data_IF_702589218400
#
_entry.id   IF_702589218400
#
_cell.length_a   1.000
_cell.length_b   1.000
_cell.length_c   1.000
_cell.angle_alpha   90.00
_cell.angle_beta   90.00
_cell.angle_gamma   90.00
#
_symmetry.space_group_name_H-M   'P 1'
#
loop_
_entity.id
_entity.type
_entity.pdbx_description
1 polymer ?
#
# COMPACT_ATOMS: atom_id res chain seq x y z
N UNK A 1 -25.80 2.04 1.24
CA UNK A 1 -24.55 2.84 1.27
C UNK A 1 -23.46 2.16 2.33
N UNK A 2 -22.52 2.02 1.33
CA UNK A 2 -21.42 1.31 2.14
C UNK A 2 -21.07 2.49 3.61
N UNK A 3 -21.52 1.70 4.90
CA UNK A 3 -20.62 2.80 5.75
C UNK A 3 -19.22 2.73 6.62
N UNK A 4 -18.35 2.97 5.66
CA UNK A 4 -16.99 3.13 6.41
C UNK A 4 -16.83 3.86 7.39
N UNK A 5 -15.87 2.78 8.47
CA UNK A 5 -15.56 3.16 9.93
C UNK A 5 -14.62 4.67 10.06
N UNK A 6 -15.06 5.41 10.63
CA UNK A 6 -13.98 6.73 10.69
C UNK A 6 -12.31 6.19 10.31
N UNK A 7 -11.69 5.30 11.19
CA UNK A 7 -10.97 4.97 10.69
C UNK A 7 -10.22 4.53 9.36
N UNK A 8 -11.01 3.92 8.47
CA UNK A 8 -10.93 3.65 7.15
C UNK A 8 -11.27 4.78 6.19
N UNK A 9 -11.56 5.63 6.78
CA UNK A 9 -11.59 7.40 6.25
C UNK A 9 -10.27 7.93 6.40
N UNK A 10 -10.06 7.53 7.37
CA UNK A 10 -8.85 8.71 7.72
C UNK A 10 -7.86 7.97 7.06
N UNK A 11 -7.61 6.59 6.88
CA UNK A 11 -6.69 6.53 6.02
C UNK A 11 -6.76 6.34 4.69
N UNK A 12 -8.09 6.63 4.14
CA UNK A 12 -7.94 6.48 2.66
C UNK A 12 -7.90 7.95 2.43
N UNK A 13 -8.09 9.14 3.32
CA UNK A 13 -8.31 10.38 3.06
C UNK A 13 -6.42 11.05 3.36
N UNK A 14 -5.96 10.32 4.41
CA UNK A 14 -4.67 10.34 4.23
C UNK A 14 -3.89 9.69 4.89
N UNK A 15 -3.26 9.09 3.78
CA UNK A 15 -2.64 7.96 3.69
C UNK A 15 -1.42 7.89 4.27
N UNK A 16 -1.25 6.59 5.36
CA UNK A 16 0.61 6.82 5.64
C UNK A 16 1.15 5.84 4.24
N UNK A 17 2.91 6.47 4.43
CA UNK A 17 3.58 5.41 3.65
C UNK A 17 3.52 5.25 2.35
N UNK A 18 2.61 5.95 1.40
CA UNK A 18 2.32 6.22 0.28
C UNK A 18 3.85 6.31 -0.62
N UNK A 19 4.53 5.89 -1.33
CA UNK A 19 5.45 5.83 -2.07
C UNK A 19 5.82 4.79 -2.63
N UNK A 20 7.93 4.79 -2.55
CA UNK A 20 8.25 3.77 -2.92
C UNK A 20 9.88 3.64 -2.24
N UNK A 21 10.01 3.06 -2.01
CA UNK A 21 11.35 3.12 -1.24
C UNK A 21 12.34 3.02 -2.50
N UNK A 22 13.56 3.51 -2.33
CA UNK A 22 14.53 3.71 -3.64
C UNK A 22 15.37 2.68 -3.01
N UNK A 23 16.06 1.52 -3.83
CA UNK A 23 16.63 0.83 -3.44
C UNK A 23 16.25 -0.60 -2.29
N UNK A 24 15.20 -0.76 -2.60
CA UNK A 24 14.44 -1.69 -2.10
C UNK A 24 15.23 -3.48 -1.61
N UNK A 25 15.24 -3.58 -0.10
CA UNK A 25 15.85 -5.05 -0.21
C UNK A 25 14.58 -5.93 -0.37
N UNK A 26 13.33 -5.42 -0.69
CA UNK A 26 12.03 -6.76 -1.11
C UNK A 26 11.41 -5.91 -2.04
N UNK A 27 10.43 -6.11 -3.35
CA UNK A 27 9.28 -6.09 -3.64
C UNK A 27 8.28 -6.39 -4.36
N UNK A 28 6.89 -6.26 -4.03
CA UNK A 28 5.83 -7.35 -4.21
C UNK A 28 4.99 -6.51 -4.85
N UNK A 29 4.45 -6.96 -6.14
CA UNK A 29 3.38 -6.74 -7.42
C UNK A 29 2.15 -7.71 -6.91
N UNK A 30 1.11 -7.00 -7.43
CA UNK A 30 0.12 -7.98 -7.46
C UNK A 30 -1.15 -6.96 -8.10
N UNK A 31 -2.39 -7.24 -8.66
CA UNK A 31 -3.38 -6.45 -9.70
C UNK A 31 -4.37 -7.58 -10.15
N UNK A 32 -5.17 -7.32 -9.90
CA UNK A 32 -6.41 -7.67 -10.23
C UNK A 32 -7.20 -7.35 -11.76
N UNK A 33 -6.91 -7.98 -12.53
CA UNK A 33 -7.70 -7.89 -13.87
C UNK A 33 -9.21 -7.25 -13.91
N UNK A 34 -9.93 -8.25 -12.98
CA UNK A 34 -11.75 -8.23 -12.77
C UNK A 34 -12.11 -6.62 -11.89
N UNK A 35 -11.42 -6.13 -11.32
CA UNK A 35 -11.48 -4.80 -10.72
C UNK A 35 -11.00 -3.92 -10.92
N UNK A 36 -9.64 -3.89 -11.88
CA UNK A 36 -8.40 -2.72 -12.13
C UNK A 36 -7.58 -2.59 -11.03
N UNK A 37 -7.48 -2.69 -10.05
CA UNK A 37 -6.78 -2.71 -9.24
C UNK A 37 -5.70 -2.99 -8.70
N UNK A 38 -4.57 -2.45 -8.38
CA UNK A 38 -3.10 -2.82 -8.51
C UNK A 38 -2.33 -2.57 -7.17
N UNK A 39 -1.47 -3.02 -6.77
CA UNK A 39 -1.01 -2.60 -5.70
C UNK A 39 0.88 -3.74 -5.98
N UNK A 40 2.00 -2.43 -5.11
CA UNK A 40 3.09 -2.58 -5.72
C UNK A 40 3.64 -2.02 -4.04
N UNK A 41 3.86 -2.74 -3.35
CA UNK A 41 4.81 -2.84 -2.00
C UNK A 41 6.57 -2.84 -2.15
N UNK A 42 6.96 -2.24 -1.43
CA UNK A 42 8.54 -2.00 -1.44
C UNK A 42 8.81 -2.19 0.06
N UNK A 43 9.45 -2.75 0.68
CA UNK A 43 10.39 -3.07 1.60
C UNK A 43 12.07 -2.92 1.76
N UNK A 44 12.20 -2.02 3.10
CA UNK A 44 13.97 -2.08 3.64
C UNK A 44 13.50 -2.61 4.67
N UNK A 45 14.77 -3.45 4.27
CA UNK A 45 15.24 -4.70 5.90
C UNK A 45 16.50 -4.58 6.68
N UNK A 46 16.41 -4.15 7.46
CA UNK A 46 17.78 -4.40 8.42
C UNK A 46 17.80 -5.21 9.37
N UNK A 47 18.62 -5.87 9.94
CA UNK A 47 19.20 -6.81 11.37
C UNK A 47 17.39 -8.17 11.44
N UNK A 48 17.02 -8.53 10.12
CA UNK A 48 16.03 -9.33 9.86
C UNK A 48 14.28 -8.63 10.12
N UNK A 49 14.59 -7.40 10.69
CA UNK A 49 13.12 -6.52 10.76
C UNK A 49 12.60 -5.74 9.42
N UNK A 50 12.03 -5.72 9.30
CA UNK A 50 11.20 -4.50 8.14
C UNK A 50 11.28 -3.17 9.18
N UNK A 51 12.30 -1.93 8.04
CA UNK A 51 12.90 -0.74 8.75
C UNK A 51 11.88 0.16 8.57
N UNK A 52 11.82 -0.23 6.64
CA UNK A 52 10.61 0.51 5.93
C UNK A 52 9.98 0.66 5.38
N UNK A 53 8.61 0.39 4.84
CA UNK A 53 7.64 -0.23 4.01
C UNK A 53 6.94 0.97 3.04
N UNK A 54 6.57 0.90 2.39
CA UNK A 54 5.93 1.96 0.89
C UNK A 54 5.49 1.04 0.14
N UNK A 55 4.22 1.97 -0.02
CA UNK A 55 3.08 1.52 -1.11
C UNK A 55 2.63 2.23 -1.93
N UNK A 56 2.47 1.94 -3.44
CA UNK A 56 2.14 2.67 -4.74
C UNK A 56 0.60 1.64 -5.01
N UNK A 57 -0.52 2.52 -5.24
CA UNK A 57 -2.00 1.70 -5.64
C UNK A 57 -2.17 2.21 -6.70
N UNK A 58 -3.15 1.66 -7.80
CA UNK A 58 -3.79 2.27 -8.26
C UNK A 58 -5.61 1.35 -8.37
N UNK A 59 -6.60 2.00 -8.49
CA UNK A 59 -7.81 1.78 -8.27
C UNK A 59 -8.58 2.06 -7.16
N UNK A 60 -9.70 1.21 -6.34
CA UNK A 60 -10.73 1.75 -5.79
C UNK A 60 -10.41 2.50 -4.37
N UNK A 61 -11.12 2.92 -3.78
CA UNK A 61 -10.71 3.38 -2.32
C UNK A 61 -10.92 2.52 -0.82
N UNK A 62 -11.07 1.17 -1.43
CA UNK A 62 -10.82 0.03 -0.59
C UNK A 62 -9.61 -0.77 -0.87
N UNK A 63 -8.91 -0.19 -2.33
CA UNK A 63 -7.46 -0.72 -2.74
C UNK A 63 -5.97 -0.40 -2.22
#
# INVERSE_FOLDING_TARGET
>A
MWEYTDKVQEHFLNPRNVGEIEHPDGVGDVGSLACGDALKLTLKIADGRIADAKFKTFGCASA
#
